data_IF_494812006241
#
_entry.id   IF_494812006241
#
_cell.length_a   1.000
_cell.length_b   1.000
_cell.length_c   1.000
_cell.angle_alpha   90.00
_cell.angle_beta   90.00
_cell.angle_gamma   90.00
#
_symmetry.space_group_name_H-M   'P 1'
#
loop_
_entity.id
_entity.type
_entity.pdbx_description
1 polymer ?
#
# COMPACT_ATOMS: atom_id res chain seq x y z
N UNK A 1 -5.04 15.98 -4.57
CA UNK A 1 -4.66 14.26 -4.43
C UNK A 1 -3.32 15.03 -3.24
N UNK A 2 -2.83 13.90 -2.28
CA UNK A 2 -2.48 14.01 -1.35
C UNK A 2 -1.66 12.17 -1.81
N UNK A 3 -0.39 12.66 -2.06
CA UNK A 3 0.43 11.39 -1.94
C UNK A 3 1.72 10.68 -0.61
N UNK A 4 1.23 10.93 0.43
CA UNK A 4 1.56 10.42 1.43
C UNK A 4 2.05 9.00 1.48
N UNK A 5 3.63 8.48 1.28
CA UNK A 5 4.20 7.12 1.13
C UNK A 5 3.70 6.81 2.51
N UNK A 6 3.30 5.41 3.22
CA UNK A 6 2.97 4.89 4.16
C UNK A 6 4.64 4.71 5.00
N UNK A 7 5.63 4.04 3.77
CA UNK A 7 6.63 3.26 3.93
C UNK A 7 7.70 4.48 4.17
N UNK A 8 7.60 6.02 3.78
CA UNK A 8 8.19 7.10 3.75
C UNK A 8 7.90 8.18 4.85
N UNK A 9 6.87 8.17 5.26
CA UNK A 9 6.19 9.39 6.31
C UNK A 9 6.40 8.75 7.51
N UNK A 10 6.91 7.43 7.79
CA UNK A 10 6.53 7.42 9.46
C UNK A 10 6.09 5.85 9.69
N UNK A 11 5.26 5.37 8.36
CA UNK A 11 4.50 4.35 8.99
C UNK A 11 3.14 4.93 8.97
N UNK A 12 2.24 4.06 9.46
CA UNK A 12 1.26 4.00 9.19
C UNK A 12 0.19 4.93 10.40
N UNK A 13 0.94 5.17 11.35
CA UNK A 13 0.83 5.71 12.44
C UNK A 13 0.57 7.25 11.85
N UNK A 14 1.77 7.68 11.18
CA UNK A 14 2.37 9.28 10.96
C UNK A 14 1.09 9.12 9.34
N UNK A 15 1.26 8.07 8.97
CA UNK A 15 0.47 8.43 7.65
C UNK A 15 -1.44 8.62 8.25
N UNK A 16 -1.96 7.88 8.72
CA UNK A 16 -3.34 8.04 9.47
C UNK A 16 -3.50 9.72 10.18
N UNK A 17 -2.53 10.75 10.43
CA UNK A 17 -2.64 11.68 11.02
C UNK A 17 -2.80 12.55 9.66
N UNK A 18 -2.08 12.31 8.32
CA UNK A 18 -2.06 12.85 7.32
C UNK A 18 -3.42 12.73 6.36
N UNK A 19 -4.10 11.18 6.86
CA UNK A 19 -5.33 11.24 6.48
C UNK A 19 -6.38 11.68 6.87
N UNK A 20 -6.11 11.96 8.14
CA UNK A 20 -7.33 12.63 8.81
C UNK A 20 -7.35 14.10 8.65
N UNK A 21 -6.24 15.11 8.12
CA UNK A 21 -5.89 15.84 7.93
C UNK A 21 -6.61 16.10 6.44
N UNK A 22 -6.38 15.30 5.38
CA UNK A 22 -6.60 15.33 4.24
C UNK A 22 -8.01 15.41 4.22
N UNK A 23 -8.90 14.02 4.48
CA UNK A 23 -10.29 14.13 5.00
C UNK A 23 -10.78 15.20 5.41
N UNK A 24 -10.60 15.93 6.42
CA UNK A 24 -10.86 17.51 7.17
C UNK A 24 -11.06 18.54 5.89
N UNK A 25 -10.29 18.39 4.82
CA UNK A 25 -9.99 19.04 3.82
C UNK A 25 -10.74 18.66 2.26
N UNK A 26 -11.35 17.53 2.35
CA UNK A 26 -11.91 16.90 1.42
C UNK A 26 -10.62 16.44 0.17
N UNK A 27 -9.59 16.30 0.32
CA UNK A 27 -8.67 15.95 -0.34
C UNK A 27 -8.59 14.54 -0.77
N UNK A 28 -8.46 13.77 -1.78
CA UNK A 28 -8.13 12.39 -2.16
C UNK A 28 -6.80 11.93 -1.91
N UNK A 29 -6.79 10.69 -0.78
CA UNK A 29 -5.21 10.39 -1.25
C UNK A 29 -5.25 9.02 -2.14
N UNK A 30 -3.77 8.82 -2.38
CA UNK A 30 -3.23 7.86 -3.87
C UNK A 30 -1.81 8.11 -2.90
N UNK A 31 -1.24 7.10 -2.53
CA UNK A 31 -0.32 7.02 -1.59
C UNK A 31 0.79 6.60 -3.22
N UNK A 32 2.03 7.74 -3.10
CA UNK A 32 3.34 7.11 -3.95
C UNK A 32 3.59 5.97 -4.10
N UNK A 33 3.87 5.38 -4.85
CA UNK A 33 4.57 3.76 -4.49
C UNK A 33 3.99 3.15 -3.26
N UNK A 34 4.17 1.81 -2.31
CA UNK A 34 3.76 1.77 -1.00
C UNK A 34 3.33 0.29 -1.61
N UNK A 35 3.30 0.09 -2.42
CA UNK A 35 3.05 -1.76 -2.58
C UNK A 35 1.84 -1.84 -2.43
N UNK A 36 1.96 -3.49 -1.79
CA UNK A 36 1.08 -4.01 -0.76
C UNK A 36 0.56 -3.25 0.90
N UNK A 37 1.38 -2.54 1.53
CA UNK A 37 1.55 -1.41 2.26
C UNK A 37 0.68 -0.19 2.31
N UNK A 38 0.90 0.39 0.99
CA UNK A 38 -0.19 1.34 0.61
C UNK A 38 -1.68 0.98 0.37
N UNK A 39 -1.90 -0.52 -0.38
CA UNK A 39 -3.28 -0.64 -0.49
C UNK A 39 -3.47 -0.98 0.62
N UNK A 40 -3.53 -1.40 1.74
CA UNK A 40 -3.84 -1.69 2.92
C UNK A 40 -4.28 -0.11 3.50
N UNK A 41 -3.40 0.93 3.05
CA UNK A 41 -3.73 2.23 3.57
C UNK A 41 -4.95 2.81 3.19
N UNK A 42 -4.82 2.85 1.88
CA UNK A 42 -6.01 3.81 0.46
C UNK A 42 -7.11 2.92 1.23
N UNK A 43 -7.27 1.49 0.99
CA UNK A 43 -8.16 0.61 1.12
C UNK A 43 -9.25 0.91 3.02
N UNK A 44 -8.43 1.32 4.06
CA UNK A 44 -8.90 1.57 5.15
C UNK A 44 -9.76 3.06 4.99
N UNK A 45 -9.81 4.03 3.65
CA UNK A 45 -10.17 5.48 3.91
C UNK A 45 -11.39 5.64 2.59
N UNK A 46 -12.12 6.16 3.30
CA UNK A 46 -13.56 5.98 2.27
C UNK A 46 -13.50 7.15 0.62
N UNK A 47 -12.10 8.34 1.46
CA UNK A 47 -11.58 8.94 0.11
C UNK A 47 -10.18 8.59 -0.58
N UNK A 48 -9.90 7.28 -0.12
CA UNK A 48 -9.07 6.35 -0.76
C UNK A 48 -9.38 6.45 -2.06
N UNK A 49 -8.31 6.54 -3.02
CA UNK A 49 -8.64 6.49 -4.33
C UNK A 49 -7.99 5.33 -5.33
N UNK A 50 -6.43 5.53 -5.15
CA UNK A 50 -5.85 4.34 -5.73
C UNK A 50 -4.37 4.36 -4.67
N UNK A 51 -3.48 3.33 -5.13
CA UNK A 51 -2.08 2.84 -5.15
C UNK A 51 -1.47 2.27 -6.37
N UNK A 52 -0.45 3.44 -6.54
CA UNK A 52 1.18 3.49 -7.55
C UNK A 52 1.40 1.93 -7.01
N UNK A 53 1.64 1.18 -8.57
CA UNK A 53 2.47 0.14 -8.87
C UNK A 53 3.49 0.47 -9.73
N UNK A 54 4.33 -0.13 -9.65
CA UNK A 54 6.17 -0.34 -10.43
C UNK A 54 5.77 -1.79 -10.72
N UNK A 55 5.66 -2.11 -12.09
CA UNK A 55 5.98 -3.59 -12.59
C UNK A 55 7.32 -4.22 -12.53
N UNK A 56 7.88 -3.13 -12.38
CA UNK A 56 9.84 -3.71 -11.88
C UNK A 56 10.48 -3.82 -10.55
N UNK A 57 9.35 -2.82 -9.91
CA UNK A 57 9.66 -3.55 -8.89
C UNK A 57 8.85 -4.55 -8.28
N UNK A 58 7.78 -4.73 -8.50
CA UNK A 58 6.94 -5.69 -8.26
C UNK A 58 8.14 -7.31 -8.77
N UNK A 59 8.45 -7.11 -10.45
CA UNK A 59 9.42 -8.21 -10.27
C UNK A 59 10.89 -8.84 -9.53
N UNK A 60 11.32 -7.51 -9.64
CA UNK A 60 12.71 -7.57 -8.55
C UNK A 60 12.37 -7.67 -6.94
N UNK A 61 11.07 -7.25 -6.35
CA UNK A 61 10.98 -7.78 -5.24
C UNK A 61 9.81 -9.67 -5.31
N UNK A 62 9.55 -10.04 -6.77
CA UNK A 62 8.75 -11.43 -6.06
C UNK A 62 9.94 -12.14 -5.83
N UNK A 63 11.25 -11.90 -5.67
CA UNK A 63 12.22 -13.00 -5.99
C UNK A 63 12.06 -13.33 -4.33
N UNK A 64 11.56 -12.38 -3.32
CA UNK A 64 11.68 -12.20 -1.89
C UNK A 64 10.69 -12.33 -0.89
N UNK A 65 8.86 -11.88 -1.57
CA UNK A 65 7.89 -12.04 -1.13
C UNK A 65 6.84 -11.51 -2.43
N UNK A 66 5.49 -12.67 -1.94
CA UNK A 66 4.55 -12.12 -2.72
C UNK A 66 3.68 -11.27 -3.23
N UNK A 67 3.52 -10.54 -3.75
CA UNK A 67 2.67 -9.80 -3.81
C UNK A 67 1.01 -9.86 -4.40
N UNK A 68 0.23 -9.36 -3.99
CA UNK A 68 -0.98 -9.56 -4.02
C UNK A 68 -1.29 -9.11 -5.23
N UNK A 69 -2.26 -9.79 -5.68
CA UNK A 69 -3.06 -10.38 -6.76
C UNK A 69 -3.72 -9.02 -7.43
N UNK A 70 -3.39 -8.75 -8.79
CA UNK A 70 -4.23 -7.62 -9.11
C UNK A 70 -5.13 -8.75 -10.46
N UNK A 71 -6.18 -8.11 -10.34
CA UNK A 71 -7.67 -8.01 -11.17
C UNK A 71 -8.44 -7.18 -11.84
N UNK A 72 -8.36 -7.13 -13.14
CA UNK A 72 -9.13 -5.89 -13.65
C UNK A 72 -8.50 -4.90 -13.16
N UNK A 73 -6.81 -4.51 -12.62
CA UNK A 73 -6.74 -3.03 -12.20
C UNK A 73 -7.25 -2.79 -10.99
N UNK A 74 -7.64 -3.80 -9.96
CA UNK A 74 -7.58 -3.52 -8.88
C UNK A 74 -6.81 -4.27 -7.79
N UNK A 75 -6.46 -4.12 -6.73
CA UNK A 75 -5.43 -5.17 -5.65
C UNK A 75 -6.26 -5.65 -4.94
N UNK A 76 -6.35 -6.76 -4.78
CA UNK A 76 -7.27 -8.05 -4.13
C UNK A 76 -6.70 -8.02 -2.79
N UNK A 77 -6.88 -7.27 -1.46
CA UNK A 77 -6.44 -7.22 -0.18
C UNK A 77 -6.56 -8.77 0.06
N UNK A 78 -5.83 -9.34 1.05
CA UNK A 78 -6.06 -10.93 1.59
C UNK A 78 -6.94 -10.55 2.92
N UNK A 79 -7.35 -11.97 2.94
CA UNK A 79 -8.15 -12.13 4.63
C UNK A 79 -7.25 -12.31 5.60
N UNK A 80 -6.02 -12.97 5.07
CA UNK A 80 -5.15 -13.17 6.02
C UNK A 80 -4.52 -12.29 7.16
N UNK A 81 -4.19 -13.02 8.53
CA UNK A 81 -3.73 -11.87 9.26
C UNK A 81 -2.56 -10.77 9.15
N UNK A 82 -2.77 -10.18 9.90
CA UNK A 82 -1.78 -8.65 9.49
C UNK A 82 -1.58 -8.28 8.40
N UNK A 83 -0.82 -7.94 7.81
CA UNK A 83 -0.78 -7.38 6.23
C UNK A 83 -0.85 -8.52 5.27
N UNK A 84 -1.12 -9.50 5.34
CA UNK A 84 -1.06 -10.55 4.49
C UNK A 84 0.32 -10.52 3.63
N UNK A 85 1.28 -10.12 4.81
CA UNK A 85 2.32 -10.45 3.14
C UNK A 85 3.11 -11.72 3.79
N UNK A 86 3.40 -12.63 2.83
CA UNK A 86 4.15 -14.13 2.36
C UNK A 86 5.37 -13.31 1.85
N UNK A 87 6.50 -13.89 2.60
CA UNK A 87 7.75 -13.48 2.68
C UNK A 87 8.43 -14.80 2.58
N UNK A 88 9.57 -14.94 1.06
CA UNK A 88 10.40 -16.23 1.49
C UNK A 88 11.64 -15.90 2.54
N UNK A 89 11.27 -16.31 3.36
CA UNK A 89 13.08 -16.20 4.62
C UNK A 89 13.89 -16.74 3.71
N UNK A 90 13.94 -17.53 2.65
CA UNK A 90 15.07 -18.45 2.14
C UNK A 90 16.09 -17.84 1.04
N UNK A 91 14.87 -16.70 0.70
CA UNK A 91 15.59 -16.29 -0.78
C UNK A 91 16.09 -15.21 -0.09
N UNK A 92 16.22 -14.15 1.16
CA UNK A 92 17.08 -13.60 2.07
C UNK A 92 18.04 -13.82 2.68
N UNK A 93 18.11 -14.94 3.15
CA UNK A 93 19.51 -15.82 3.26
C UNK A 93 20.99 -15.20 2.39
#
# INVERSE_FOLDING_TARGET
IVQADPAICGGYSEWKKIAAISTANNLKLAPHGGGNIGAHAVASLPQGLNVETYPGLRAAGAKVMKFFEIDEGDILLPNSPGLGLEIDWDAIK
#
